data_IF_246166054414
#
_entry.id   IF_246166054414
#
_cell.length_a   1.000
_cell.length_b   1.000
_cell.length_c   1.000
_cell.angle_alpha   90.00
_cell.angle_beta   90.00
_cell.angle_gamma   90.00
#
_symmetry.space_group_name_H-M   'P 1'
#
loop_
_entity.id
_entity.type
_entity.pdbx_description
1 polymer ?
#
# COMPACT_ATOMS: atom_id res chain seq x y z
N UNK A 1 -15.68 10.29 -11.93
CA UNK A 1 -14.79 10.15 -11.82
C UNK A 1 -13.92 9.82 -10.78
N UNK A 2 -13.62 9.12 -9.91
CA UNK A 2 -13.13 9.17 -8.70
C UNK A 2 -11.37 8.08 -9.01
N UNK A 3 -9.92 8.87 -8.79
CA UNK A 3 -8.90 8.57 -9.48
C UNK A 3 -8.60 7.48 -8.58
N UNK A 4 -7.66 6.43 -9.11
CA UNK A 4 -7.43 5.86 -8.47
C UNK A 4 -6.35 6.24 -7.04
N UNK A 5 -5.75 7.55 -7.00
CA UNK A 5 -5.01 8.11 -6.34
C UNK A 5 -6.37 8.48 -5.12
N UNK A 6 -7.40 9.08 -5.23
CA UNK A 6 -8.29 9.12 -4.90
C UNK A 6 -8.83 7.98 -3.20
N UNK A 7 -8.89 6.65 -3.91
CA UNK A 7 -9.08 5.62 -3.80
C UNK A 7 -7.86 4.92 -3.09
N UNK A 8 -6.88 5.64 -3.04
CA UNK A 8 -5.64 4.89 -2.38
C UNK A 8 -5.08 5.89 -1.67
N UNK A 9 -5.84 7.36 -1.53
CA UNK A 9 -5.64 8.00 -0.12
C UNK A 9 -7.03 7.80 0.71
N UNK A 10 -7.76 7.12 0.60
CA UNK A 10 -9.16 6.70 1.33
C UNK A 10 -8.50 5.87 2.17
N UNK A 11 -7.71 4.69 1.48
CA UNK A 11 -6.89 3.25 2.17
C UNK A 11 -6.05 3.65 3.15
N UNK A 12 -4.98 4.96 2.61
CA UNK A 12 -3.89 5.15 3.43
C UNK A 12 -4.55 5.90 4.55
N UNK A 13 -5.60 6.56 4.67
CA UNK A 13 -6.04 7.27 5.94
C UNK A 13 -6.96 6.34 6.84
N UNK A 14 -7.15 5.18 6.26
CA UNK A 14 -7.49 4.11 7.58
C UNK A 14 -6.66 3.40 7.47
N UNK A 15 -5.08 3.69 7.31
CA UNK A 15 -4.06 2.76 7.96
C UNK A 15 -3.57 3.82 9.06
N UNK A 16 -2.79 3.35 10.09
CA UNK A 16 -1.90 4.19 10.66
C UNK A 16 -1.07 4.87 9.68
N UNK A 17 -0.28 5.90 10.19
CA UNK A 17 0.78 6.70 9.37
C UNK A 17 1.93 5.51 8.72
N UNK A 18 2.30 4.83 9.63
CA UNK A 18 3.45 4.28 9.68
C UNK A 18 3.19 2.95 8.65
N UNK A 19 1.71 2.48 8.73
CA UNK A 19 1.25 1.88 7.81
C UNK A 19 1.03 2.64 6.33
N UNK A 20 0.78 3.66 6.58
CA UNK A 20 0.22 4.38 4.85
C UNK A 20 1.51 4.73 4.81
N UNK A 21 2.58 4.77 5.39
CA UNK A 21 4.17 4.94 4.64
C UNK A 21 4.89 3.98 4.50
N UNK A 22 5.14 2.83 4.71
CA UNK A 22 5.09 1.28 4.19
C UNK A 22 4.43 1.13 3.17
N UNK A 23 2.85 1.20 2.70
CA UNK A 23 2.84 1.16 1.83
C UNK A 23 2.76 2.27 0.42
N UNK A 24 3.40 3.39 1.10
CA UNK A 24 3.60 4.01 -0.03
C UNK A 24 4.82 3.89 -0.33
N UNK A 25 6.08 3.37 0.63
CA UNK A 25 7.33 2.94 -0.17
C UNK A 25 7.12 1.42 -0.99
N UNK A 26 6.20 0.71 -0.46
CA UNK A 26 5.92 -0.27 -1.49
C UNK A 26 5.59 -0.20 -2.74
N UNK A 27 4.34 0.70 -2.87
CA UNK A 27 4.12 1.00 -4.27
C UNK A 27 4.56 2.30 -5.03
N UNK A 28 5.74 2.52 -4.54
CA UNK A 28 6.56 4.30 -5.31
C UNK A 28 5.30 5.39 -5.08
N UNK A 29 4.27 5.49 -4.17
CA UNK A 29 3.53 6.93 -4.62
C UNK A 29 4.54 7.52 -3.67
N UNK A 30 3.66 9.21 -3.98
CA UNK A 30 3.88 10.35 -3.91
C UNK A 30 5.54 10.23 -4.11
N UNK A 31 5.79 10.24 -5.51
CA UNK A 31 7.36 10.08 -6.46
C UNK A 31 8.53 9.42 -5.44
N UNK A 32 7.77 8.46 -4.41
CA UNK A 32 8.63 7.34 -3.70
C UNK A 32 9.28 6.44 -4.53
N UNK A 33 10.54 6.12 -4.28
CA UNK A 33 10.89 4.52 -5.06
C UNK A 33 10.22 3.54 -4.73
N UNK A 34 9.34 2.41 -5.69
CA UNK A 34 8.82 1.17 -4.83
C UNK A 34 9.84 0.45 -3.89
N UNK A 35 10.09 0.27 -2.60
CA UNK A 35 11.09 -0.37 -1.79
C UNK A 35 10.53 -2.04 -2.29
N UNK A 36 11.44 -2.88 -1.60
CA UNK A 36 10.98 -4.69 -1.45
C UNK A 36 11.02 -4.60 -0.24
N UNK A 37 10.46 -5.60 0.59
CA UNK A 37 9.57 -6.22 1.59
C UNK A 37 10.78 -6.18 2.52
N UNK A 38 12.15 -6.71 2.04
CA UNK A 38 13.52 -6.47 2.92
C UNK A 38 14.10 -5.80 2.98
N UNK A 39 13.73 -4.19 2.14
CA UNK A 39 14.58 -2.61 2.39
C UNK A 39 13.31 -1.94 3.49
N UNK A 40 12.07 -2.84 3.54
CA UNK A 40 11.06 -1.76 3.97
C UNK A 40 10.86 -2.63 5.80
N UNK A 41 11.32 -4.26 5.84
CA UNK A 41 11.81 -4.43 6.90
C UNK A 41 12.63 -3.95 7.46
N UNK A 42 14.20 -3.74 7.33
CA UNK A 42 15.42 -3.23 7.77
C UNK A 42 14.74 -1.24 8.15
N UNK A 43 14.44 -0.71 7.25
CA UNK A 43 13.72 0.66 7.17
C UNK A 43 13.01 0.98 8.85
N UNK A 44 11.58 -0.26 9.19
CA UNK A 44 10.97 0.09 9.63
C UNK A 44 11.05 -0.96 11.23
N UNK A 45 11.92 -1.34 10.64
CA UNK A 45 12.44 -2.43 11.68
C UNK A 45 11.34 -3.71 11.81
N UNK A 46 10.72 -4.03 11.08
CA UNK A 46 9.55 -4.59 10.99
C UNK A 46 9.55 -6.39 10.07
N UNK A 47 9.68 -7.25 10.94
CA UNK A 47 9.50 -8.34 9.99
C UNK A 47 8.90 -8.54 8.66
N UNK A 48 8.97 -9.43 7.64
CA UNK A 48 8.52 -9.41 6.50
C UNK A 48 7.25 -10.16 7.02
N UNK A 49 6.75 -10.61 7.57
CA UNK A 49 5.43 -11.05 8.02
C UNK A 49 4.39 -9.98 8.46
N UNK A 50 5.21 -9.33 9.31
CA UNK A 50 4.28 -8.09 9.52
C UNK A 50 3.85 -7.18 8.27
N UNK A 51 5.17 -6.70 7.07
CA UNK A 51 4.71 -6.45 6.12
C UNK A 51 3.74 -6.67 5.11
N UNK A 52 3.77 -7.97 5.05
CA UNK A 52 3.07 -8.70 4.40
C UNK A 52 1.29 -8.96 4.58
N UNK A 53 1.22 -8.53 6.15
CA UNK A 53 -0.06 -8.83 6.73
C UNK A 53 -0.90 -7.18 6.88
N UNK A 54 0.24 -5.88 6.75
CA UNK A 54 -0.34 -4.60 6.03
C UNK A 54 -0.55 -4.36 4.87
N UNK A 55 0.10 -4.97 3.70
CA UNK A 55 -0.18 -5.13 2.28
C UNK A 55 -1.60 -5.87 2.46
N UNK A 56 -1.84 -7.16 3.12
CA UNK A 56 -3.24 -7.47 3.29
C UNK A 56 -4.21 -6.80 3.67
N UNK A 57 -3.84 -6.22 4.54
CA UNK A 57 -4.94 -5.46 4.98
C UNK A 57 -5.29 -3.84 4.08
N UNK A 58 -4.25 -3.85 3.56
CA UNK A 58 -4.22 -2.34 2.32
C UNK A 58 -5.34 -2.95 1.50
N UNK A 59 -5.07 -4.29 0.90
CA UNK A 59 -5.42 -4.88 -0.53
C UNK A 59 -6.92 -5.30 0.18
N UNK A 60 -7.42 -5.70 1.01
CA UNK A 60 -8.52 -6.14 1.63
C UNK A 60 -9.42 -4.71 1.37
N UNK A 61 -8.63 -3.57 1.73
CA UNK A 61 -9.88 -2.15 1.66
C UNK A 61 -10.25 -1.73 0.39
N UNK A 62 -8.69 -2.13 -0.50
CA UNK A 62 -9.11 -1.88 -1.97
C UNK A 62 -9.87 -2.82 -2.56
N UNK A 63 -9.93 -4.14 -2.58
CA UNK A 63 -10.59 -5.14 -3.10
C UNK A 63 -12.08 -4.92 -2.38
N UNK A 64 -12.79 -3.97 -2.01
CA UNK A 64 -14.39 -3.53 -2.23
C UNK A 64 -14.60 -4.19 -3.75
N UNK A 65 -16.48 -4.51 -4.34
CA UNK A 65 -16.37 -4.70 -5.06
C UNK A 65 -16.24 -3.61 -6.44
N UNK A 66 -16.55 -2.34 -5.70
CA UNK A 66 -16.61 -1.72 -6.73
C UNK A 66 -15.20 -1.29 -6.95
N UNK A 67 -14.04 -1.22 -6.82
CA UNK A 67 -12.77 -0.90 -6.51
C UNK A 67 -11.59 -2.19 -7.16
N UNK A 68 -11.63 -3.17 -6.80
CA UNK A 68 -10.91 -4.42 -7.02
C UNK A 68 -9.97 -4.04 -8.47
N UNK A 69 -10.37 -3.60 -9.46
CA UNK A 69 -10.38 -3.43 -10.76
C UNK A 69 -8.97 -3.19 -10.85
N UNK A 70 -8.23 -2.22 -10.13
CA UNK A 70 -7.40 -1.11 -10.17
C UNK A 70 -6.21 -1.72 -9.85
N UNK A 71 -5.88 -2.77 -8.82
CA UNK A 71 -4.65 -3.15 -8.28
C UNK A 71 -3.70 -4.03 -9.67
N UNK A 72 -3.93 -4.32 -10.14
CA UNK A 72 -3.80 -5.00 -11.78
C UNK A 72 -2.28 -3.89 -12.58
N UNK A 73 -3.28 -2.55 -12.67
CA UNK A 73 -2.83 -1.83 -13.43
C UNK A 73 -1.36 -0.88 -12.98
N UNK A 74 -1.50 -0.78 -11.61
CA UNK A 74 0.34 -0.77 -11.10
C UNK A 74 0.93 -2.20 -10.69
N UNK A 75 1.24 -3.21 -11.00
CA UNK A 75 1.75 -4.18 -10.97
C UNK A 75 2.63 -4.61 -12.53
N UNK A 76 2.10 -3.57 -13.38
CA UNK A 76 2.49 -3.94 -14.72
C UNK A 76 4.34 -3.46 -14.90
#
# INVERSE_FOLDING_TARGET
>A
MRSLRDDIATVLRSLTDREADIIMHRFGLEGRRPLSLKEIGLRYHLTKERIRQIEKKALRQLRHPSRAQYLEAYVA
#
